data_IF_635991693748
#
_entry.id   IF_635991693748
#
_cell.length_a   1.000
_cell.length_b   1.000
_cell.length_c   1.000
_cell.angle_alpha   90.00
_cell.angle_beta   90.00
_cell.angle_gamma   90.00
#
_symmetry.space_group_name_H-M   'P 1'
#
loop_
_entity.id
_entity.type
_entity.pdbx_description
1 polymer ?
#
# COMPACT_ATOMS: atom_id res chain seq x y z
N UNK A 1 -2.11 -2.77 -11.02
CA UNK A 1 -1.76 -2.16 -10.27
C UNK A 1 -0.88 -2.78 -8.48
N UNK A 2 -1.69 -3.39 -7.90
CA UNK A 2 -0.77 -4.77 -7.12
C UNK A 2 0.59 -5.08 -7.56
N UNK A 3 0.30 -5.86 -8.75
CA UNK A 3 1.55 -6.57 -8.78
C UNK A 3 2.71 -4.90 -9.33
N UNK A 4 2.41 -4.09 -9.61
CA UNK A 4 3.14 -3.38 -9.61
C UNK A 4 3.54 -2.77 -8.49
N UNK A 5 3.16 -2.45 -7.46
CA UNK A 5 3.39 -1.94 -6.24
C UNK A 5 4.07 -2.92 -5.84
N UNK A 6 3.94 -4.56 -5.77
CA UNK A 6 4.89 -5.06 -5.38
C UNK A 6 6.03 -5.77 -5.86
N UNK A 7 6.34 -5.50 -7.20
CA UNK A 7 7.39 -5.71 -8.23
C UNK A 7 8.28 -4.39 -7.31
N UNK A 8 7.80 -3.14 -6.85
CA UNK A 8 8.41 -2.28 -6.73
C UNK A 8 8.79 -2.21 -4.79
N UNK A 9 7.88 -2.75 -4.21
CA UNK A 9 8.78 -3.67 -2.50
C UNK A 9 7.54 -4.89 -2.39
N UNK A 10 8.26 -5.82 -2.68
CA UNK A 10 7.56 -7.16 -2.40
C UNK A 10 7.49 -7.67 -1.05
N UNK A 11 7.30 -6.32 0.10
CA UNK A 11 7.52 -6.47 1.22
C UNK A 11 6.10 -5.94 1.89
N UNK A 12 5.76 -5.24 1.53
CA UNK A 12 4.46 -4.43 1.12
C UNK A 12 3.01 -5.10 1.12
N UNK A 13 2.22 -4.98 2.37
CA UNK A 13 1.20 -6.28 3.03
C UNK A 13 -0.20 -5.89 2.34
N UNK A 14 0.44 -5.85 0.60
CA UNK A 14 -0.67 -5.65 -0.53
C UNK A 14 -1.23 -6.56 -1.21
N UNK A 15 -2.49 -6.67 -1.45
CA UNK A 15 -2.60 -7.60 -1.78
C UNK A 15 -4.29 -7.08 -3.22
N UNK A 16 -4.16 -7.68 -4.14
CA UNK A 16 -5.58 -7.61 -4.87
C UNK A 16 -7.06 -8.40 -3.99
N UNK A 17 -7.96 -7.39 -4.16
CA UNK A 17 -9.44 -8.31 -4.17
C UNK A 17 -9.74 -9.96 -4.89
N UNK A 18 -10.27 -10.22 -4.16
CA UNK A 18 -10.84 -11.80 -4.87
C UNK A 18 -11.92 -11.48 -6.00
N UNK A 19 -11.71 -12.50 -7.07
CA UNK A 19 -12.62 -12.40 -7.62
C UNK A 19 -13.03 -10.97 -8.55
N UNK A 20 -14.77 -11.26 -9.02
CA UNK A 20 -15.27 -9.94 -9.00
C UNK A 20 -14.04 -7.94 -8.78
N UNK A 21 -13.69 -8.25 -7.62
CA UNK A 21 -13.05 -7.20 -6.83
C UNK A 21 -11.46 -7.28 -7.36
N UNK A 22 -10.83 -8.18 -7.79
CA UNK A 22 -9.64 -8.10 -8.12
C UNK A 22 -8.83 -7.26 -9.11
N UNK A 23 -9.80 -6.48 -9.54
CA UNK A 23 -9.36 -5.30 -10.80
C UNK A 23 -9.47 -4.11 -9.98
N UNK A 24 -10.79 -3.82 -8.71
CA UNK A 24 -11.30 -2.93 -8.35
C UNK A 24 -10.83 -2.42 -6.89
N UNK A 25 -10.09 -3.60 -6.36
CA UNK A 25 -9.74 -3.15 -5.31
C UNK A 25 -8.10 -3.58 -4.76
N UNK A 26 -7.48 -2.66 -3.70
CA UNK A 26 -6.67 -3.09 -3.61
C UNK A 26 -6.62 -3.41 -1.94
N UNK A 27 -6.02 -4.52 -0.88
CA UNK A 27 -6.55 -4.57 0.32
C UNK A 27 -5.03 -4.26 0.90
N UNK A 28 -5.26 -3.79 2.04
CA UNK A 28 -3.76 -3.45 2.98
C UNK A 28 -4.62 -4.20 4.10
N UNK A 29 -3.66 -5.10 4.57
CA UNK A 29 -4.49 -6.06 5.83
C UNK A 29 -3.16 -5.52 7.20
N UNK A 30 -3.80 -5.19 7.95
CA UNK A 30 -3.11 -4.16 9.10
C UNK A 30 -3.31 -5.15 10.50
N UNK A 31 -2.00 -6.67 10.37
CA UNK A 31 -2.27 -7.59 11.68
C UNK A 31 -1.18 -7.57 12.01
N UNK A 32 -0.79 -7.61 13.17
CA UNK A 32 0.54 -8.50 13.97
C UNK A 32 1.03 -7.22 13.60
N UNK A 33 2.56 -7.81 12.94
CA UNK A 33 3.70 -7.20 12.83
C UNK A 33 3.25 -6.20 11.51
N UNK A 34 2.08 -6.36 10.67
CA UNK A 34 2.28 -5.41 9.64
C UNK A 34 1.27 -4.30 10.16
N UNK A 35 0.71 -4.04 11.70
CA UNK A 35 -0.12 -2.88 11.72
C UNK A 35 1.04 -2.04 12.73
N UNK A 36 1.81 -1.53 12.12
CA UNK A 36 2.61 -0.79 12.19
C UNK A 36 2.48 0.36 11.17
N UNK A 37 3.24 1.53 11.73
CA UNK A 37 3.08 2.78 10.87
C UNK A 37 4.39 2.63 9.56
N UNK A 38 5.34 1.77 9.69
CA UNK A 38 6.48 1.72 8.40
C UNK A 38 5.71 0.72 7.55
N UNK A 39 4.74 -0.23 7.77
CA UNK A 39 4.02 -0.97 7.08
C UNK A 39 3.08 -0.13 6.44
N UNK A 40 2.48 1.02 6.75
CA UNK A 40 1.19 2.00 5.87
C UNK A 40 2.21 2.97 4.96
N UNK A 41 3.61 3.05 5.78
CA UNK A 41 4.81 4.31 4.93
C UNK A 41 5.10 3.29 3.74
N UNK A 42 5.26 2.52 3.79
CA UNK A 42 5.89 1.18 2.71
C UNK A 42 4.74 0.55 1.95
N UNK A 43 3.36 0.35 2.14
CA UNK A 43 2.44 0.78 1.23
C UNK A 43 2.54 1.67 0.67
N UNK A 44 2.05 3.11 0.91
CA UNK A 44 1.98 4.22 0.22
C UNK A 44 2.96 4.08 -0.97
N UNK A 45 4.25 4.28 -0.59
CA UNK A 45 5.18 4.12 -1.30
C UNK A 45 5.35 3.67 -2.43
N UNK A 46 4.93 1.98 -2.19
CA UNK A 46 4.98 1.01 -3.22
C UNK A 46 3.89 1.40 -4.23
N UNK A 47 2.41 1.95 -3.81
CA UNK A 47 1.35 2.19 -4.41
C UNK A 47 1.48 3.62 -5.06
N UNK A 48 2.23 4.57 -4.76
CA UNK A 48 2.59 5.77 -5.33
C UNK A 48 3.55 5.36 -6.66
N UNK A 49 4.97 4.35 -6.36
CA UNK A 49 5.60 3.99 -7.23
C UNK A 49 4.60 3.19 -8.83
N UNK A 50 3.53 2.46 -8.52
CA UNK A 50 3.03 1.42 -8.74
C UNK A 50 1.73 2.81 -10.35
N UNK A 51 1.47 3.56 -9.53
CA UNK A 51 0.60 4.71 -9.73
C UNK A 51 1.33 5.90 -10.62
N UNK A 52 2.62 6.25 -10.70
CA UNK A 52 3.57 7.35 -10.74
C UNK A 52 3.03 8.89 -10.42
N UNK A 53 2.41 8.81 -9.23
CA UNK A 53 1.84 9.30 -8.24
C UNK A 53 2.91 10.33 -7.22
N UNK A 54 2.68 10.98 -6.71
CA UNK A 54 3.77 11.91 -5.53
C UNK A 54 3.57 11.13 -3.91
N UNK A 55 3.62 10.55 -3.46
CA UNK A 55 3.17 10.09 -2.04
C UNK A 55 3.30 10.97 -0.64
N UNK A 56 3.76 12.33 -1.15
CA UNK A 56 3.82 13.37 0.08
C UNK A 56 2.79 13.42 0.87
N UNK A 57 1.35 14.34 0.35
CA UNK A 57 0.61 14.00 1.10
C UNK A 57 0.04 12.74 1.73
N UNK A 58 0.08 11.57 1.14
CA UNK A 58 -0.31 10.67 1.86
C UNK A 58 0.73 10.48 2.86
N UNK A 59 1.92 10.11 3.16
CA UNK A 59 2.99 10.28 3.68
C UNK A 59 2.57 10.90 4.84
N UNK A 60 2.43 12.80 4.64
CA UNK A 60 2.12 13.27 5.49
C UNK A 60 1.17 13.08 6.46
N UNK A 61 0.20 12.53 5.50
CA UNK A 61 -1.11 12.22 6.55
C UNK A 61 -1.04 11.21 7.09
N UNK A 62 -0.47 9.69 6.57
CA UNK A 62 -0.19 8.81 7.36
C UNK A 62 0.68 9.23 8.98
N UNK A 63 1.62 10.22 8.76
CA UNK A 63 2.73 10.45 10.09
C UNK A 63 1.76 11.25 10.78
N UNK A 64 0.80 12.39 10.79
CA UNK A 64 -0.01 13.08 11.27
C UNK A 64 -1.32 11.74 11.89
N UNK A 65 -1.84 11.08 11.56
CA UNK A 65 -2.46 10.25 12.26
C UNK A 65 -2.09 9.04 13.17
N UNK A 66 -1.05 9.08 13.01
CA UNK A 66 -0.07 8.30 13.96
C UNK A 66 -0.07 8.52 15.49
#
# INVERSE_FOLDING_TARGET
MVAGALAADASAPLAAGGGVLAREMVRVNHYGPAASREAVVASLRALASALSADPEAALEAASAAW
#
